data_IF_080697180345
#
_entry.id   IF_080697180345
#
_cell.length_a   1.000
_cell.length_b   1.000
_cell.length_c   1.000
_cell.angle_alpha   90.00
_cell.angle_beta   90.00
_cell.angle_gamma   90.00
#
_symmetry.space_group_name_H-M   'P 1'
#
loop_
_entity.id
_entity.type
_entity.pdbx_description
1 polymer ?
#
# COMPACT_ATOMS: atom_id res chain seq x y z
N UNK A 1 68.67 -18.26 48.60
CA UNK A 1 68.28 -19.51 48.87
C UNK A 1 67.30 -19.37 47.55
N UNK A 2 67.26 -20.39 46.49
CA UNK A 2 67.00 -21.69 45.90
C UNK A 2 65.82 -21.88 46.11
N UNK A 3 64.92 -21.86 44.97
CA UNK A 3 64.05 -23.22 44.36
C UNK A 3 63.55 -22.60 42.88
N UNK A 4 63.86 -23.76 42.49
CA UNK A 4 63.66 -23.96 40.85
C UNK A 4 62.23 -24.58 40.80
N UNK A 5 61.39 -24.68 40.04
CA UNK A 5 59.89 -25.31 39.74
C UNK A 5 59.83 -25.22 38.49
N UNK A 6 59.97 -26.31 37.84
CA UNK A 6 59.88 -27.00 36.54
C UNK A 6 58.65 -26.48 35.83
N UNK A 7 58.36 -25.99 34.77
CA UNK A 7 57.45 -25.74 33.90
C UNK A 7 57.19 -26.95 33.10
N UNK A 8 56.03 -27.67 33.36
CA UNK A 8 55.81 -28.20 32.64
C UNK A 8 54.23 -28.22 31.71
N UNK A 9 55.30 -28.06 29.77
CA UNK A 9 54.65 -27.83 29.14
C UNK A 9 53.59 -28.81 28.78
N UNK A 10 52.17 -29.06 28.61
CA UNK A 10 51.04 -29.82 28.70
C UNK A 10 50.86 -29.31 27.15
N UNK A 11 51.17 -29.91 26.09
CA UNK A 11 50.66 -29.59 24.59
C UNK A 11 49.42 -30.15 24.36
N UNK A 12 48.56 -30.09 24.62
CA UNK A 12 47.32 -30.53 24.72
C UNK A 12 47.11 -30.58 22.79
N UNK A 13 47.00 -30.99 22.17
CA UNK A 13 46.73 -31.33 20.65
C UNK A 13 44.99 -31.48 20.68
N UNK A 14 44.51 -30.58 20.21
CA UNK A 14 43.22 -30.36 19.99
C UNK A 14 43.14 -30.19 18.45
N UNK A 15 43.00 -31.90 18.70
CA UNK A 15 42.65 -32.42 17.31
C UNK A 15 40.96 -31.65 16.95
N UNK A 16 40.64 -30.85 16.30
CA UNK A 16 39.42 -30.38 16.00
C UNK A 16 39.43 -30.80 14.40
N UNK A 17 38.05 -31.91 14.54
CA UNK A 17 37.24 -32.57 13.54
C UNK A 17 36.23 -30.82 13.13
N UNK A 18 36.99 -30.35 12.42
CA UNK A 18 36.62 -29.48 11.06
C UNK A 18 35.30 -30.55 10.64
N UNK A 19 34.17 -30.01 11.11
CA UNK A 19 32.71 -30.63 10.14
C UNK A 19 32.73 -29.46 8.99
N UNK A 20 33.27 -29.55 7.89
CA UNK A 20 32.98 -28.60 7.16
C UNK A 20 31.45 -29.25 7.05
N UNK A 21 30.63 -27.47 7.48
CA UNK A 21 29.60 -27.47 7.22
C UNK A 21 29.48 -27.02 5.82
N UNK A 22 29.42 -27.71 4.85
CA UNK A 22 29.20 -27.09 3.44
C UNK A 22 27.79 -26.15 3.61
N UNK A 23 28.05 -24.65 3.35
CA UNK A 23 26.95 -23.93 3.12
C UNK A 23 26.75 -24.74 1.87
N UNK A 24 25.21 -25.18 2.06
CA UNK A 24 24.61 -25.30 0.18
C UNK A 24 24.79 -23.88 -0.21
N UNK A 25 25.05 -24.02 -0.97
CA UNK A 25 24.87 -22.65 -1.95
C UNK A 25 23.46 -22.10 -2.31
N UNK A 26 22.78 -21.51 -2.00
CA UNK A 26 21.73 -20.82 -2.06
C UNK A 26 21.07 -20.69 -3.58
N UNK A 27 21.42 -21.73 -4.30
CA UNK A 27 21.41 -21.86 -5.62
C UNK A 27 19.55 -22.13 -6.01
N UNK A 28 18.73 -22.38 -4.79
CA UNK A 28 17.41 -22.70 -4.99
C UNK A 28 16.34 -21.62 -4.52
N UNK A 29 17.35 -20.60 -4.18
CA UNK A 29 16.25 -19.42 -4.75
C UNK A 29 16.05 -18.59 -5.95
N UNK A 30 16.87 -19.23 -7.02
CA UNK A 30 16.58 -18.49 -7.89
C UNK A 30 15.16 -19.04 -9.14
N UNK A 31 14.71 -20.07 -8.30
CA UNK A 31 13.40 -21.02 -8.53
C UNK A 31 12.27 -19.94 -7.95
N UNK A 32 12.41 -19.35 -6.70
CA UNK A 32 11.37 -18.32 -6.39
C UNK A 32 10.05 -17.84 -7.12
N UNK A 33 8.91 -18.38 -7.36
CA UNK A 33 8.03 -17.50 -8.46
C UNK A 33 8.28 -16.06 -8.38
N UNK A 34 8.70 -14.99 -9.08
CA UNK A 34 8.66 -13.50 -8.98
C UNK A 34 7.13 -13.24 -8.81
N UNK A 35 7.76 -12.38 -7.43
CA UNK A 35 6.31 -12.02 -6.85
C UNK A 35 5.28 -11.27 -7.71
N UNK A 36 4.14 -11.23 -7.85
CA UNK A 36 2.90 -10.68 -8.20
C UNK A 36 3.09 -9.25 -8.73
N UNK A 37 3.30 -9.11 -9.91
CA UNK A 37 3.23 -7.18 -10.19
C UNK A 37 2.37 -6.62 -10.50
N UNK A 38 1.34 -5.47 -9.54
CA UNK A 38 0.56 -4.76 -9.96
C UNK A 38 0.40 -4.49 -11.17
N UNK A 39 -1.34 -4.74 -11.63
CA UNK A 39 -1.83 -4.63 -12.95
C UNK A 39 -2.02 -2.63 -13.08
N UNK A 40 -2.08 -2.48 -14.04
CA UNK A 40 -2.29 -1.11 -14.41
C UNK A 40 -3.79 -0.75 -13.65
N UNK A 41 -3.61 0.76 -13.59
CA UNK A 41 -4.99 1.13 -13.10
C UNK A 41 -4.92 1.89 -14.45
N UNK A 42 -6.73 2.08 -14.66
CA UNK A 42 -7.38 2.98 -15.77
C UNK A 42 -8.21 3.78 -15.18
N UNK A 43 -8.46 5.37 -15.48
CA UNK A 43 -9.05 5.90 -14.72
C UNK A 43 -9.20 7.16 -15.91
N UNK A 44 -10.36 8.22 -15.76
CA UNK A 44 -10.29 9.12 -16.74
C UNK A 44 -10.76 10.66 -15.53
N UNK A 45 -9.18 11.03 -15.44
CA UNK A 45 -9.08 11.95 -14.21
C UNK A 45 -9.77 13.39 -15.08
N UNK A 46 -10.07 14.26 -14.20
CA UNK A 46 -10.26 15.30 -14.96
C UNK A 46 -9.12 16.49 -15.46
N UNK A 47 -8.96 16.67 -16.48
CA UNK A 47 -7.81 17.71 -16.79
C UNK A 47 -8.07 18.94 -16.67
N UNK A 48 -7.94 19.69 -15.62
CA UNK A 48 -7.95 20.83 -15.14
C UNK A 48 -6.79 21.35 -15.22
N UNK A 49 -7.01 22.56 -16.05
CA UNK A 49 -5.75 24.24 -15.96
C UNK A 49 -5.40 24.38 -14.47
N UNK A 50 -4.11 24.28 -13.67
CA UNK A 50 -3.18 24.71 -12.48
C UNK A 50 -3.38 23.19 -11.73
N UNK A 51 -4.29 21.95 -12.22
CA UNK A 51 -3.72 20.71 -11.44
C UNK A 51 -2.52 20.50 -10.98
N UNK A 52 -2.27 20.26 -9.58
CA UNK A 52 -0.93 20.19 -9.36
C UNK A 52 -0.82 18.47 -9.20
N UNK A 53 0.08 17.49 -9.86
CA UNK A 53 0.12 16.63 -9.61
C UNK A 53 1.31 15.96 -8.37
N UNK A 54 1.69 15.42 -7.29
CA UNK A 54 2.27 14.71 -6.20
C UNK A 54 2.40 13.12 -6.65
N UNK A 55 3.67 13.17 -6.86
CA UNK A 55 4.14 11.86 -6.60
C UNK A 55 4.25 11.36 -5.11
N UNK A 56 3.61 10.08 -4.63
CA UNK A 56 3.87 9.37 -3.54
C UNK A 56 4.57 7.75 -3.60
N UNK A 57 4.90 7.53 -2.82
CA UNK A 57 5.72 5.89 -2.99
C UNK A 57 4.54 4.88 -3.35
N UNK A 58 2.92 5.16 -2.93
CA UNK A 58 1.97 4.25 -3.46
C UNK A 58 1.91 4.80 -4.37
N UNK A 59 1.66 5.91 -5.40
CA UNK A 59 1.20 6.60 -6.42
C UNK A 59 0.89 8.15 -6.73
N UNK A 60 -0.23 8.43 -6.63
CA UNK A 60 -0.24 9.68 -6.88
C UNK A 60 -1.75 10.57 -6.86
N UNK A 61 -1.11 11.83 -6.05
CA UNK A 61 -1.90 12.78 -5.41
C UNK A 61 -2.40 13.64 -6.72
N UNK A 62 -3.48 14.34 -6.97
CA UNK A 62 -3.72 15.25 -7.89
C UNK A 62 -4.78 16.51 -7.11
N UNK A 63 -4.16 17.20 -7.15
CA UNK A 63 -4.44 18.65 -6.55
C UNK A 63 -4.86 19.87 -7.36
N UNK A 64 -6.32 20.28 -6.83
CA UNK A 64 -6.98 21.65 -7.30
C UNK A 64 -7.88 22.12 -6.09
N UNK A 65 -8.24 23.88 -6.71
CA UNK A 65 -8.54 24.25 -5.28
C UNK A 65 -9.81 23.51 -4.84
N UNK A 66 -10.74 22.73 -5.89
CA UNK A 66 -11.88 22.45 -5.04
C UNK A 66 -11.82 20.85 -4.80
N UNK A 67 -11.03 19.92 -5.11
CA UNK A 67 -10.75 18.34 -4.78
C UNK A 67 -9.44 18.16 -4.73
N UNK A 68 -9.19 16.69 -3.96
CA UNK A 68 -8.38 16.45 -4.02
C UNK A 68 -8.51 14.76 -4.81
N UNK A 69 -7.93 14.36 -5.39
CA UNK A 69 -8.12 12.68 -5.99
C UNK A 69 -6.65 12.02 -5.82
N UNK A 70 -6.77 10.63 -4.82
CA UNK A 70 -5.54 9.84 -4.99
C UNK A 70 -6.16 8.52 -5.47
N UNK A 71 -4.83 8.48 -6.31
CA UNK A 71 -4.83 7.03 -7.33
C UNK A 71 -3.52 6.31 -6.60
N UNK A 72 -3.56 4.95 -5.87
CA UNK A 72 -2.79 4.30 -5.04
C UNK A 72 -2.80 2.53 -5.47
N UNK A 73 -1.74 2.26 -5.20
CA UNK A 73 -1.72 0.54 -5.40
C UNK A 73 -0.49 0.16 -3.83
N UNK A 74 -1.72 -0.18 -2.94
CA UNK A 74 -1.07 -0.80 -1.50
C UNK A 74 -0.84 -2.35 -1.93
N UNK A 75 -0.40 -2.60 -0.87
CA UNK A 75 -0.55 -4.53 -0.96
C UNK A 75 -1.54 -5.22 -0.41
N UNK A 76 -1.79 -6.00 -0.88
CA UNK A 76 -3.53 -6.67 -0.56
C UNK A 76 -3.31 -7.02 0.81
N UNK A 77 -4.11 -6.82 1.84
CA UNK A 77 -4.07 -7.88 3.41
C UNK A 77 -5.24 -7.47 3.83
N UNK A 78 -5.46 -6.81 5.41
CA UNK A 78 -6.16 -6.10 6.08
C UNK A 78 -6.62 -5.63 4.95
N UNK A 79 -8.17 -4.96 4.89
CA UNK A 79 -8.80 -3.77 4.44
C UNK A 79 -9.06 -3.14 5.10
N UNK A 80 -8.92 -3.08 6.84
CA UNK A 80 -8.99 -2.17 7.83
C UNK A 80 -7.78 -1.04 7.65
N UNK A 81 -6.57 -1.74 7.21
CA UNK A 81 -5.39 -1.22 7.13
C UNK A 81 -5.44 -0.21 6.57
N UNK A 82 -6.10 -0.68 4.92
CA UNK A 82 -6.21 0.13 4.10
C UNK A 82 -7.25 1.07 4.06
N UNK A 83 -8.41 1.10 4.57
CA UNK A 83 -9.57 2.24 4.60
C UNK A 83 -8.74 3.21 5.65
N UNK A 84 -7.91 2.70 6.78
CA UNK A 84 -7.26 3.61 7.99
C UNK A 84 -6.47 4.39 6.78
N UNK A 85 -5.89 4.02 6.16
CA UNK A 85 -4.68 4.39 5.04
C UNK A 85 -5.55 5.95 4.18
N UNK A 86 -6.38 5.42 3.70
CA UNK A 86 -6.87 6.15 2.60
C UNK A 86 -8.04 7.25 3.30
N UNK A 87 -8.62 7.11 4.53
CA UNK A 87 -9.60 7.77 4.92
C UNK A 87 -9.64 8.03 6.59
N UNK A 88 -8.41 7.61 7.15
CA UNK A 88 -8.06 7.17 8.75
C UNK A 88 -9.47 6.69 9.44
N UNK A 89 -10.60 6.16 8.75
CA UNK A 89 -11.39 5.44 9.25
C UNK A 89 -11.50 4.21 9.12
N UNK A 90 -11.55 3.11 10.10
CA UNK A 90 -11.74 1.47 10.12
C UNK A 90 -13.12 1.33 9.42
N UNK A 91 -13.24 0.18 9.21
CA UNK A 91 -14.13 -0.58 8.39
C UNK A 91 -15.83 -0.86 8.84
N UNK A 92 -15.72 -0.77 10.21
CA UNK A 92 -16.58 -1.06 10.86
C UNK A 92 -17.49 0.80 11.50
N UNK A 93 -17.00 1.95 10.72
CA UNK A 93 -16.68 3.23 11.25
C UNK A 93 -17.82 3.96 9.72
N UNK A 94 -17.47 2.58 8.72
CA UNK A 94 -18.02 3.18 7.09
C UNK A 94 -18.97 2.54 6.99
N UNK A 95 -19.78 2.94 6.09
CA UNK A 95 -20.87 2.28 5.16
C UNK A 95 -20.11 1.73 4.14
N UNK A 96 -19.79 0.49 4.13
CA UNK A 96 -18.58 0.14 2.42
C UNK A 96 -19.84 -1.33 1.76
N UNK A 97 -19.77 -0.67 0.75
CA UNK A 97 -20.38 -1.62 -0.37
C UNK A 97 -19.45 -2.33 -0.86
N UNK A 98 -19.71 -4.08 -0.56
CA UNK A 98 -18.80 -4.95 -1.33
C UNK A 98 -19.77 -4.97 -2.73
N UNK A 99 -18.94 -5.56 -3.83
CA UNK A 99 -19.43 -6.56 -5.00
C UNK A 99 -17.73 -6.78 -5.05
N UNK A 100 -18.21 -8.14 -5.93
CA UNK A 100 -16.94 -9.14 -7.20
C UNK A 100 -17.36 -9.21 -8.58
N UNK A 101 -16.46 -9.13 -9.10
CA UNK A 101 -16.50 -9.41 -10.38
C UNK A 101 -15.04 -10.05 -11.01
N UNK A 102 -15.43 -11.38 -11.60
CA UNK A 102 -14.06 -11.31 -12.82
C UNK A 102 -12.84 -11.96 -11.28
N UNK A 103 -12.85 -12.33 -10.32
CA UNK A 103 -11.82 -12.96 -9.33
C UNK A 103 -11.31 -11.17 -8.46
N UNK A 104 -11.62 -10.20 -9.18
CA UNK A 104 -11.58 -8.59 -8.24
C UNK A 104 -13.13 -8.53 -7.27
N UNK A 105 -12.66 -8.52 -6.20
CA UNK A 105 -13.62 -7.49 -5.05
C UNK A 105 -13.28 -5.98 -5.20
N UNK A 106 -14.66 -5.36 -5.01
CA UNK A 106 -14.90 -3.81 -5.45
C UNK A 106 -15.47 -3.50 -3.71
N UNK A 107 -14.89 -2.89 -3.12
CA UNK A 107 -15.58 -1.87 -2.22
C UNK A 107 -15.50 -0.31 -2.05
N UNK A 108 -16.54 -0.11 -2.14
CA UNK A 108 -17.49 1.49 -2.17
C UNK A 108 -17.26 1.84 -1.02
N UNK A 109 -17.06 3.14 -0.44
CA UNK A 109 -17.46 4.29 0.91
C UNK A 109 -17.11 5.42 0.29
N UNK A 110 -18.22 6.31 1.57
CA UNK A 110 -17.91 7.56 1.59
C UNK A 110 -17.51 7.93 3.12
N UNK A 111 -16.77 8.82 3.09
CA UNK A 111 -16.71 9.15 4.51
C UNK A 111 -16.45 10.83 4.76
N UNK A 112 -17.03 11.61 6.13
CA UNK A 112 -16.93 12.90 6.22
C UNK A 112 -15.24 13.07 7.31
N UNK A 113 -14.77 14.33 7.29
CA UNK A 113 -13.71 14.78 7.99
C UNK A 113 -14.18 15.87 8.37
N UNK A 114 -13.43 16.22 9.59
CA UNK A 114 -13.65 17.93 9.98
C UNK A 114 -11.97 18.22 9.42
N UNK A 115 -12.00 19.29 8.44
CA UNK A 115 -10.91 19.78 8.15
C UNK A 115 -10.49 21.39 8.79
N UNK A 116 -9.71 21.49 8.53
CA UNK A 116 -8.64 22.84 9.20
C UNK A 116 -9.80 24.33 8.52
N UNK A 117 -10.15 23.79 7.14
CA UNK A 117 -10.86 24.86 6.06
C UNK A 117 -12.24 24.73 5.83
N UNK A 118 -12.74 23.66 6.89
CA UNK A 118 -14.03 23.30 7.01
C UNK A 118 -14.17 21.89 6.60
N UNK A 119 -15.30 21.63 6.77
CA UNK A 119 -15.80 20.05 6.29
C UNK A 119 -15.59 19.28 5.44
N UNK A 120 -15.17 18.47 5.05
CA UNK A 120 -14.50 17.59 3.74
C UNK A 120 -15.87 16.35 3.51
N UNK A 121 -16.01 15.96 2.12
CA UNK A 121 -16.62 15.30 2.25
C UNK A 121 -15.84 14.01 1.46
N UNK A 122 -15.81 12.89 1.37
CA UNK A 122 -15.04 11.58 0.74
C UNK A 122 -15.43 11.14 -0.23
N UNK A 123 -14.87 10.41 -0.76
CA UNK A 123 -15.56 8.89 -1.76
C UNK A 123 -14.54 8.36 -1.82
N UNK A 124 -14.50 6.79 -1.70
CA UNK A 124 -13.53 6.34 -1.93
C UNK A 124 -13.89 4.66 -2.59
N UNK A 125 -12.91 4.11 -3.39
CA UNK A 125 -13.39 2.82 -4.22
C UNK A 125 -11.64 2.02 -3.79
N UNK A 126 -11.70 0.75 -3.56
CA UNK A 126 -10.92 -0.28 -3.69
C UNK A 126 -11.40 -1.10 -4.70
N UNK A 127 -10.62 -1.60 -5.70
CA UNK A 127 -10.48 -3.33 -6.45
C UNK A 127 -9.32 -4.00 -5.56
N UNK A 128 -9.74 -4.92 -4.97
CA UNK A 128 -8.74 -5.87 -4.19
C UNK A 128 -8.69 -7.29 -5.54
N UNK A 129 -7.73 -7.52 -5.70
CA UNK A 129 -7.26 -8.90 -6.93
C UNK A 129 -6.59 -9.74 -5.95
N UNK A 130 -6.47 -9.68 -4.90
CA UNK A 130 -6.22 -10.76 -4.23
C UNK A 130 -4.40 -10.47 -3.39
N UNK A 131 -4.01 -9.54 -4.36
CA UNK A 131 -2.20 -9.19 -4.14
C UNK A 131 -1.90 -7.86 -3.86
N UNK A 132 -3.01 -7.22 -4.60
CA UNK A 132 -3.02 -5.79 -4.55
C UNK A 132 -4.78 -4.82 -3.93
N UNK A 133 -4.22 -4.04 -3.59
CA UNK A 133 -5.53 -3.27 -3.13
C UNK A 133 -5.28 -1.83 -3.81
N UNK A 134 -6.25 -1.52 -5.38
CA UNK A 134 -5.71 -0.64 -6.48
C UNK A 134 -6.70 0.75 -6.09
N UNK A 135 -6.47 1.59 -5.17
CA UNK A 135 -7.28 2.53 -4.75
C UNK A 135 -7.66 3.95 -5.71
N UNK A 136 -9.06 4.22 -5.42
CA UNK A 136 -9.23 5.81 -6.11
C UNK A 136 -9.69 6.67 -4.59
N UNK A 137 -9.30 7.71 -4.42
CA UNK A 137 -9.79 8.48 -3.62
C UNK A 137 -10.43 9.45 -3.88
N UNK A 138 -11.15 10.79 -3.92
CA UNK A 138 -11.49 11.68 -3.85
C UNK A 138 -12.33 12.41 -2.51
N UNK A 139 -11.49 13.79 -2.26
CA UNK A 139 -11.61 14.72 -1.01
C UNK A 139 -12.22 16.12 -1.71
N UNK A 140 -13.32 16.38 -1.37
CA UNK A 140 -13.93 17.85 -1.89
C UNK A 140 -14.34 18.66 -0.54
N UNK A 141 -14.34 20.36 -0.52
CA UNK A 141 -14.78 20.60 0.51
C UNK A 141 -16.56 20.55 0.99
N UNK A 142 -17.36 20.03 2.03
CA UNK A 142 -18.53 19.81 2.02
C UNK A 142 -19.70 20.55 1.59
N UNK A 143 -19.25 22.10 1.59
CA UNK A 143 -20.05 23.49 1.16
C UNK A 143 -19.50 23.47 -0.59
N UNK A 144 -19.19 22.37 -1.20
CA UNK A 144 -18.83 22.55 -3.05
C UNK A 144 -20.48 22.56 -3.81
N UNK A 145 -20.52 23.59 -5.14
CA UNK A 145 -21.70 23.39 -5.71
C UNK A 145 -22.13 22.09 -6.54
N UNK A 146 -23.04 21.81 -6.72
CA UNK A 146 -23.67 20.71 -6.90
C UNK A 146 -22.93 19.96 -8.41
N UNK A 147 -22.36 20.71 -9.42
CA UNK A 147 -21.53 20.30 -10.96
C UNK A 147 -20.45 19.07 -10.69
N UNK A 148 -19.75 19.43 -9.63
CA UNK A 148 -18.77 18.36 -9.10
C UNK A 148 -19.62 16.86 -9.43
N UNK A 149 -20.63 16.46 -9.21
CA UNK A 149 -20.94 15.46 -8.82
C UNK A 149 -21.25 14.53 -10.08
N UNK A 150 -21.29 15.61 -11.01
CA UNK A 150 -21.57 14.49 -12.57
C UNK A 150 -19.83 14.51 -12.62
N UNK A 151 -18.85 15.20 -13.24
CA UNK A 151 -17.68 14.48 -12.95
C UNK A 151 -16.90 13.64 -12.08
N UNK A 152 -17.23 13.41 -10.75
CA UNK A 152 -16.95 12.38 -9.92
C UNK A 152 -17.46 11.04 -10.69
N UNK A 153 -18.69 11.12 -10.84
CA UNK A 153 -19.59 9.64 -11.09
C UNK A 153 -18.48 8.92 -12.46
N UNK A 154 -18.19 10.32 -13.53
CA UNK A 154 -17.23 9.44 -14.58
C UNK A 154 -16.09 9.39 -14.21
N UNK A 155 -15.25 9.79 -12.91
CA UNK A 155 -13.83 9.05 -12.55
C UNK A 155 -14.24 7.95 -12.03
N UNK A 156 -14.89 7.67 -10.95
CA UNK A 156 -15.35 6.48 -10.70
C UNK A 156 -15.82 5.24 -11.17
N UNK A 157 -16.49 5.68 -12.45
CA UNK A 157 -17.21 4.56 -13.32
C UNK A 157 -16.00 3.72 -14.09
N UNK A 158 -14.77 4.91 -14.73
CA UNK A 158 -13.92 4.45 -15.53
C UNK A 158 -13.15 4.01 -14.38
N UNK A 159 -12.72 3.85 -13.44
CA UNK A 159 -11.93 3.27 -12.39
C UNK A 159 -11.66 1.75 -12.91
N UNK A 160 -10.60 0.91 -13.19
CA UNK A 160 -10.60 -0.14 -13.77
C UNK A 160 -9.31 -0.77 -13.47
N UNK A 161 -8.92 -2.13 -14.01
CA UNK A 161 -7.97 -2.56 -13.69
C UNK A 161 -7.34 -2.94 -15.72
N UNK A 162 -6.27 -2.93 -16.05
CA UNK A 162 -5.87 -3.29 -17.08
C UNK A 162 -5.64 -4.60 -17.00
#
# INVERSE_FOLDING_TARGET
MKKCVLLGVLLLFLTGCGSQETFETVADVLDAPAAPQPRQILVDLPGEEGQEVLETPAGQLYLSEDYEIGVEVLSSGDLDATLKTLCGRKREELTVMETAADGVKRYEFVWAAAGENGDQLGRGMVLDDGNYHYCLTVQRPAEGTGDTQIVWSQVFSSFSLA
#
